data_IF_347194424997
#
_entry.id   IF_347194424997
#
_cell.length_a   1.000
_cell.length_b   1.000
_cell.length_c   1.000
_cell.angle_alpha   90.00
_cell.angle_beta   90.00
_cell.angle_gamma   90.00
#
_symmetry.space_group_name_H-M   'P 1'
#
loop_
_entity.id
_entity.type
_entity.pdbx_description
1 polymer ?
#
# COMPACT_ATOMS: atom_id res chain seq x y z
N UNK A 1 32.33 -21.90 12.20
CA UNK A 1 31.20 -22.34 12.51
C UNK A 1 30.52 -20.46 12.20
N UNK A 2 29.62 -20.55 11.26
CA UNK A 2 29.21 -18.85 11.29
C UNK A 2 27.61 -19.77 11.35
N UNK A 3 27.29 -19.06 12.16
CA UNK A 3 25.71 -19.20 12.33
C UNK A 3 24.61 -18.46 11.53
N UNK A 4 24.39 -19.48 10.68
CA UNK A 4 23.09 -18.89 9.86
C UNK A 4 21.75 -18.20 11.04
N UNK A 5 22.39 -16.52 10.67
CA UNK A 5 21.04 -15.91 11.12
C UNK A 5 19.61 -16.33 11.05
N UNK A 6 18.50 -17.50 11.01
CA UNK A 6 17.40 -17.80 10.13
C UNK A 6 16.61 -16.45 10.81
N UNK A 7 16.18 -15.39 10.41
CA UNK A 7 15.08 -14.27 10.44
C UNK A 7 13.79 -15.45 10.25
N UNK A 8 13.09 -15.95 11.26
CA UNK A 8 12.11 -17.35 11.51
C UNK A 8 10.61 -17.09 10.52
N UNK A 9 10.65 -16.38 9.00
CA UNK A 9 9.86 -15.82 8.42
C UNK A 9 10.02 -16.73 6.96
N UNK A 10 10.69 -18.03 7.03
CA UNK A 10 11.12 -18.68 5.88
C UNK A 10 9.89 -19.21 5.03
N UNK A 11 9.82 -18.96 4.32
CA UNK A 11 8.61 -18.68 2.59
C UNK A 11 8.26 -20.49 3.09
N UNK A 12 7.07 -21.22 3.93
CA UNK A 12 6.51 -22.43 3.48
C UNK A 12 6.32 -22.60 1.39
N UNK A 13 6.21 -23.67 1.95
CA UNK A 13 5.64 -24.62 0.48
C UNK A 13 4.86 -24.72 0.07
N UNK A 14 3.63 -23.51 0.73
CA UNK A 14 2.52 -22.96 0.77
C UNK A 14 1.95 -21.67 0.54
N UNK A 15 3.09 -20.34 0.25
CA UNK A 15 2.69 -19.44 0.10
C UNK A 15 2.40 -19.26 -1.47
N UNK A 16 1.29 -18.02 -1.57
CA UNK A 16 1.18 -18.12 -2.97
C UNK A 16 2.66 -17.65 -3.80
N UNK A 17 2.50 -17.61 -5.24
CA UNK A 17 3.70 -17.86 -5.62
C UNK A 17 4.00 -15.92 -6.53
N UNK A 18 2.51 -15.67 -6.11
CA UNK A 18 2.61 -13.82 -6.76
C UNK A 18 2.91 -12.69 -5.64
N UNK A 19 2.19 -13.41 -4.75
CA UNK A 19 2.85 -12.98 -3.21
C UNK A 19 3.92 -12.83 -3.10
N UNK A 20 4.45 -14.18 -2.96
CA UNK A 20 6.17 -14.14 -2.80
C UNK A 20 6.76 -13.31 -3.79
N UNK A 21 6.27 -13.41 -5.23
CA UNK A 21 7.33 -12.07 -5.74
C UNK A 21 7.18 -11.23 -5.47
N UNK A 22 5.76 -11.01 -4.86
CA UNK A 22 5.61 -9.18 -4.77
C UNK A 22 6.20 -9.13 -3.66
N UNK A 23 6.54 -9.90 -2.39
CA UNK A 23 7.05 -9.20 -1.38
C UNK A 23 8.60 -9.43 -1.67
N UNK A 24 9.24 -10.15 -2.65
CA UNK A 24 10.57 -10.00 -3.04
C UNK A 24 11.00 -9.09 -3.56
N UNK A 25 10.56 -8.30 -4.69
CA UNK A 25 10.43 -6.81 -4.84
C UNK A 25 10.10 -5.69 -4.11
N UNK A 26 9.28 -5.69 -3.35
CA UNK A 26 8.97 -4.83 -2.33
C UNK A 26 10.03 -4.83 -1.37
N UNK A 27 10.71 -5.57 -1.07
CA UNK A 27 11.83 -6.13 -0.24
C UNK A 27 13.40 -5.55 -0.72
N UNK A 28 13.17 -4.98 -2.19
CA UNK A 28 14.64 -4.69 -2.95
C UNK A 28 14.19 -3.17 -2.70
N UNK A 29 12.95 -2.48 -2.78
CA UNK A 29 12.50 -1.10 -3.75
C UNK A 29 12.31 -1.47 -5.06
N UNK A 30 12.13 -2.49 -5.67
CA UNK A 30 11.27 -2.47 -6.74
C UNK A 30 9.86 -2.40 -6.80
N UNK A 31 9.27 -1.16 -6.22
CA UNK A 31 7.64 -1.39 -5.84
C UNK A 31 7.32 -0.84 -7.28
N UNK A 32 7.46 -0.11 -8.00
CA UNK A 32 6.90 -0.35 -9.77
C UNK A 32 6.73 -1.92 -10.29
N UNK A 33 7.80 -2.26 -9.58
CA UNK A 33 8.11 -4.07 -10.96
C UNK A 33 6.85 -4.78 -10.00
N UNK A 34 6.69 -4.65 -8.38
CA UNK A 34 5.78 -5.36 -7.79
C UNK A 34 4.39 -4.99 -8.08
N UNK A 35 4.39 -3.35 -7.81
CA UNK A 35 2.75 -3.25 -8.44
C UNK A 35 2.65 -3.53 -9.90
N UNK A 36 3.53 -3.70 -10.87
CA UNK A 36 2.99 -4.74 -11.90
C UNK A 36 2.63 -5.72 -12.07
N UNK A 37 3.29 -6.48 -10.89
CA UNK A 37 2.61 -7.60 -11.08
C UNK A 37 0.85 -7.93 -10.23
N UNK A 38 0.66 -7.03 -9.97
CA UNK A 38 -0.83 -6.79 -9.20
C UNK A 38 -1.95 -6.10 -10.62
N UNK A 39 -2.31 -6.54 -11.48
CA UNK A 39 -3.43 -5.80 -12.29
C UNK A 39 -4.66 -5.58 -11.20
N UNK A 40 -5.20 -4.41 -11.23
CA UNK A 40 -6.16 -3.38 -10.34
C UNK A 40 -7.66 -4.26 -11.04
N UNK A 41 -7.78 -5.32 -10.75
CA UNK A 41 -9.04 -5.98 -11.72
C UNK A 41 -10.21 -6.26 -10.41
N UNK A 42 -9.60 -6.78 -8.96
CA UNK A 42 -9.95 -7.06 -7.85
C UNK A 42 -9.06 -5.80 -6.30
N UNK A 43 -10.54 -5.48 -6.00
CA UNK A 43 -10.51 -4.54 -4.63
C UNK A 43 -9.12 -4.96 -4.10
N UNK A 44 -8.78 -6.01 -3.44
CA UNK A 44 -7.44 -6.85 -2.59
C UNK A 44 -6.49 -5.86 -3.67
N UNK A 45 -6.81 -6.41 -4.51
CA UNK A 45 -5.41 -6.23 -5.75
C UNK A 45 -4.55 -4.86 -6.28
N UNK A 46 -6.03 -4.68 -6.03
CA UNK A 46 -5.80 -2.63 -6.28
C UNK A 46 -5.18 -2.17 -5.09
N UNK A 47 -5.44 -2.37 -4.11
CA UNK A 47 -5.33 -1.56 -2.60
C UNK A 47 -3.89 -1.77 -2.47
N UNK A 48 -3.29 -3.36 -2.78
CA UNK A 48 -2.13 -3.60 -2.32
C UNK A 48 -1.15 -3.18 -3.44
N UNK A 49 -1.70 -2.73 -4.80
CA UNK A 49 -0.91 -1.85 -5.68
C UNK A 49 -0.69 -0.68 -4.82
N UNK A 50 -1.82 -0.24 -4.69
CA UNK A 50 -1.87 1.12 -3.86
C UNK A 50 -0.66 1.45 -2.35
N UNK A 51 -0.87 1.00 -1.70
CA UNK A 51 -0.16 0.51 -0.67
C UNK A 51 1.42 0.46 -1.71
N UNK A 52 1.79 -0.32 -2.27
CA UNK A 52 3.39 -0.13 -2.58
C UNK A 52 3.91 1.33 -3.38
N UNK A 53 2.73 1.79 -3.80
CA UNK A 53 3.23 2.86 -4.49
C UNK A 53 3.16 3.91 -3.56
N UNK A 54 2.13 3.56 -1.93
CA UNK A 54 2.34 4.97 -1.33
C UNK A 54 3.25 4.97 -0.64
N UNK A 55 4.12 3.69 -0.10
CA UNK A 55 5.19 3.17 -0.21
C UNK A 55 6.64 3.76 -0.49
N UNK A 56 6.46 3.32 -2.05
CA UNK A 56 7.60 4.07 -2.55
C UNK A 56 8.07 5.82 -2.48
N UNK A 57 6.35 6.53 -2.29
CA UNK A 57 6.43 7.95 -1.97
C UNK A 57 7.29 8.09 -1.09
N UNK A 58 7.03 7.33 0.14
CA UNK A 58 7.19 7.31 1.80
C UNK A 58 8.79 7.46 1.67
N UNK A 59 9.70 6.59 0.90
CA UNK A 59 11.10 6.17 0.92
C UNK A 59 11.63 7.30 -0.06
N UNK A 60 11.31 7.78 -1.38
CA UNK A 60 11.75 8.18 -2.45
C UNK A 60 11.24 9.27 -2.33
N UNK A 61 10.07 9.69 -1.82
CA UNK A 61 9.46 11.39 -2.05
C UNK A 61 8.95 11.71 -3.49
N UNK A 62 9.08 10.59 -4.22
CA UNK A 62 8.46 10.86 -5.74
C UNK A 62 7.23 9.85 -5.74
N UNK A 63 6.72 9.83 -7.02
CA UNK A 63 5.31 8.90 -7.69
C UNK A 63 4.48 9.62 -6.92
N UNK A 64 4.21 10.25 -6.50
CA UNK A 64 3.14 10.76 -5.89
C UNK A 64 1.73 10.67 -6.61
N UNK A 65 1.77 11.49 -7.99
CA UNK A 65 0.42 11.24 -8.89
C UNK A 65 0.39 9.19 -9.69
N UNK A 66 0.86 8.92 -9.14
CA UNK A 66 0.75 6.93 -9.51
C UNK A 66 0.04 6.74 -8.55
N UNK A 67 0.27 7.02 -7.25
CA UNK A 67 0.34 6.37 -6.17
C UNK A 67 -1.32 6.93 -6.05
N UNK A 68 -1.86 8.07 -6.04
CA UNK A 68 -2.91 8.78 -6.14
C UNK A 68 -3.84 7.90 -7.20
N UNK A 69 -3.09 7.47 -8.41
CA UNK A 69 -4.31 7.01 -9.68
C UNK A 69 -4.13 5.80 -8.98
N UNK A 70 -3.33 5.09 -8.67
CA UNK A 70 -3.77 3.73 -7.90
C UNK A 70 -4.88 3.64 -6.64
N UNK A 71 -4.73 4.29 -5.73
CA UNK A 71 -5.58 4.85 -4.51
C UNK A 71 -6.85 5.19 -5.09
N UNK A 72 -7.11 6.27 -6.00
CA UNK A 72 -8.21 6.14 -6.99
C UNK A 72 -8.99 4.85 -7.60
N UNK A 73 -8.78 4.10 -8.02
CA UNK A 73 -8.87 2.78 -8.65
C UNK A 73 -9.21 1.73 -7.39
N UNK A 74 -8.33 1.78 -6.24
CA UNK A 74 -8.79 1.02 -4.89
C UNK A 74 -9.93 1.44 -4.49
N UNK A 75 -10.12 2.41 -4.10
CA UNK A 75 -11.18 3.14 -3.34
C UNK A 75 -12.65 3.33 -4.57
N UNK A 76 -12.62 3.41 -5.89
CA UNK A 76 -13.58 3.08 -6.73
C UNK A 76 -13.89 1.47 -7.40
N UNK A 77 -12.71 0.31 -6.96
CA UNK A 77 -13.28 -1.03 -6.33
C UNK A 77 -13.81 -1.47 -5.16
N UNK A 78 -14.14 -0.91 -4.07
CA UNK A 78 -14.19 -1.38 -2.79
C UNK A 78 -15.75 -0.96 -2.72
N UNK A 79 -16.22 -2.20 -2.38
CA UNK A 79 -17.55 -2.49 -2.17
C UNK A 79 -18.20 -2.64 -0.59
N UNK A 80 -17.58 -3.43 0.01
CA UNK A 80 -17.68 -4.03 1.17
C UNK A 80 -16.92 -2.65 2.44
N UNK A 81 -17.66 -2.69 3.26
CA UNK A 81 -17.07 -1.33 4.66
C UNK A 81 -15.88 -1.91 5.04
N UNK A 82 -15.14 -3.31 5.07
CA UNK A 82 -13.77 -3.52 5.14
C UNK A 82 -13.01 -3.35 3.83
N UNK A 83 -13.25 -3.59 2.56
CA UNK A 83 -12.72 -3.20 1.73
C UNK A 83 -12.56 -1.39 1.64
N UNK A 84 -13.38 -0.71 1.86
CA UNK A 84 -13.73 0.71 1.82
C UNK A 84 -12.83 1.37 3.21
N UNK A 85 -13.11 1.03 4.09
CA UNK A 85 -12.32 0.87 4.87
C UNK A 85 -10.81 1.04 5.37
N UNK A 86 -10.11 -0.16 4.54
CA UNK A 86 -9.10 -0.22 3.88
C UNK A 86 -8.27 0.98 3.15
N UNK A 87 -8.93 1.19 2.37
CA UNK A 87 -8.83 2.05 0.74
C UNK A 87 -8.91 3.48 1.51
N UNK A 88 -9.90 3.83 2.61
CA UNK A 88 -9.68 5.28 3.29
C UNK A 88 -8.39 5.09 4.41
N UNK A 89 -7.95 4.19 4.93
CA UNK A 89 -6.79 3.89 5.77
C UNK A 89 -5.53 4.09 4.69
N UNK A 90 -5.12 4.11 3.33
CA UNK A 90 -4.47 4.09 2.99
C UNK A 90 -4.64 6.03 2.23
N UNK A 91 -5.52 6.10 1.67
CA UNK A 91 -5.48 7.65 1.36
C UNK A 91 -5.14 8.38 2.65
N UNK A 92 -5.46 7.70 4.33
CA UNK A 92 -5.17 9.09 5.52
C UNK A 92 -3.70 8.93 5.39
N UNK A 93 -2.95 7.58 4.98
CA UNK A 93 -1.41 7.18 5.26
C UNK A 93 -0.78 8.33 3.56
N UNK A 94 -1.45 8.33 2.54
CA UNK A 94 -0.54 9.50 1.48
C UNK A 94 -0.52 10.55 1.47
N UNK A 95 -2.03 11.27 2.05
CA UNK A 95 -2.18 12.50 2.37
C UNK A 95 -1.55 13.50 4.14
N UNK A 96 -1.20 12.25 4.95
CA UNK A 96 -0.17 12.33 5.99
C UNK A 96 1.32 12.31 5.50
N UNK A 97 1.92 11.82 4.58
CA UNK A 97 3.14 11.35 3.92
C UNK A 97 3.36 12.80 3.14
N UNK A 98 2.29 13.13 2.47
CA UNK A 98 2.02 14.80 1.37
C UNK A 98 2.41 15.55 2.11
N UNK A 99 1.92 15.86 3.54
CA UNK A 99 1.83 16.98 4.37
C UNK A 99 3.58 16.91 5.02
N UNK A 100 3.57 15.61 6.01
CA UNK A 100 5.16 15.31 6.32
C UNK A 100 6.19 15.60 5.60
N UNK A 101 6.45 15.49 4.21
CA UNK A 101 7.11 15.85 3.21
C UNK A 101 7.33 17.20 2.71
N UNK A 102 5.97 17.92 3.14
CA UNK A 102 6.03 19.07 2.53
C UNK A 102 5.84 19.36 0.91
N UNK A 103 4.94 18.39 0.40
CA UNK A 103 4.66 18.45 -0.75
C UNK A 103 3.46 18.79 -1.49
N UNK A 104 2.27 18.75 -0.35
CA UNK A 104 1.49 19.47 -0.06
C UNK A 104 0.92 19.37 1.20
N UNK A 105 0.03 20.78 1.76
CA UNK A 105 -0.93 20.35 3.13
C UNK A 105 -1.80 19.69 2.90
N UNK A 106 -2.26 18.24 3.44
CA UNK A 106 -3.30 17.31 3.46
C UNK A 106 -3.61 17.30 4.77
N UNK A 107 -3.13 17.75 6.09
CA UNK A 107 -3.39 17.17 7.47
C UNK A 107 -5.41 17.00 7.45
N UNK A 108 -6.07 17.85 7.11
CA UNK A 108 -7.16 17.65 7.18
C UNK A 108 -8.04 16.60 6.55
N UNK A 109 -7.52 16.59 5.02
CA UNK A 109 -7.73 15.00 4.30
C UNK A 109 -7.38 13.74 4.70
N UNK A 110 -6.06 13.62 5.55
CA UNK A 110 -5.65 12.60 6.23
C UNK A 110 -6.12 12.17 7.60
N UNK A 111 -6.89 13.17 8.61
CA UNK A 111 -7.91 13.54 9.79
C UNK A 111 -9.08 12.48 9.42
N UNK A 112 -9.59 13.26 8.12
CA UNK A 112 -10.82 12.67 7.81
C UNK A 112 -11.26 11.23 6.85
N UNK A 113 -9.56 10.83 6.33
CA UNK A 113 -10.03 9.30 6.01
C UNK A 113 -9.58 8.19 6.77
N UNK A 114 -8.72 8.84 7.95
CA UNK A 114 -8.53 8.04 9.13
C UNK A 114 -9.58 7.72 9.80
N UNK A 115 -10.40 8.59 10.23
CA UNK A 115 -11.40 8.75 11.18
C UNK A 115 -12.99 7.59 9.99
N UNK A 116 -12.76 8.37 8.40
CA UNK A 116 -13.71 7.05 8.36
C UNK A 116 -13.11 5.75 8.43
N UNK A 117 -11.89 5.96 7.73
CA UNK A 117 -11.24 3.87 8.04
C UNK A 117 -11.48 3.33 9.51
N UNK A 118 -11.40 4.37 10.53
CA UNK A 118 -11.53 3.86 11.83
C UNK A 118 -13.06 3.68 12.19
N UNK A 119 -14.09 4.14 11.31
CA UNK A 119 -15.57 4.22 11.50
C UNK A 119 -16.12 3.14 10.84
N UNK A 120 -15.32 2.69 9.69
CA UNK A 120 -15.64 1.61 8.90
C UNK A 120 -15.50 -0.25 9.25
N UNK A 121 -13.83 -0.19 9.70
CA UNK A 121 -13.38 -1.29 10.55
C UNK A 121 -13.12 -2.08 11.93
N UNK A 122 -14.04 -0.88 12.94
CA UNK A 122 -14.22 -1.09 13.93
C UNK A 122 -15.88 -2.28 14.69
#
# INVERSE_FOLDING_TARGET
MAHTAMSGNGTTSGDDPLQTAVWRLRSRACWADAAALLPPAEPAAALQRASLLVERCLYTEAGWEEAEDALRTAEALADTDDERGAAACERGYLAYAATLFQVRDRADEARAALGRAAALIA
#
